data_IF_856149777490
#
_entry.id   IF_856149777490
#
_cell.length_a   1.000
_cell.length_b   1.000
_cell.length_c   1.000
_cell.angle_alpha   90.00
_cell.angle_beta   90.00
_cell.angle_gamma   90.00
#
_symmetry.space_group_name_H-M   'P 1'
#
loop_
_entity.id
_entity.type
_entity.pdbx_description
1 polymer ?
#
# COMPACT_ATOMS: atom_id res chain seq x y z
N UNK A 1 36.41 0.79 -32.04
CA UNK A 1 35.19 0.48 -31.89
C UNK A 1 34.79 -0.30 -30.76
N UNK A 2 35.02 -0.43 -29.44
CA UNK A 2 34.40 -1.05 -28.19
C UNK A 2 33.93 0.26 -27.40
N UNK A 3 34.63 1.38 -27.56
CA UNK A 3 34.11 2.67 -27.05
C UNK A 3 32.55 3.71 -27.11
N UNK A 4 32.83 3.12 -28.40
CA UNK A 4 31.25 3.63 -29.06
C UNK A 4 30.33 2.74 -28.69
N UNK A 5 29.82 1.98 -29.03
CA UNK A 5 29.03 0.87 -27.91
C UNK A 5 29.19 1.04 -26.76
N UNK A 6 29.41 1.46 -26.01
CA UNK A 6 29.44 1.42 -24.55
C UNK A 6 28.43 3.14 -24.51
N UNK A 7 29.51 3.93 -24.96
CA UNK A 7 28.46 5.64 -25.37
C UNK A 7 26.78 5.40 -25.87
N UNK A 8 26.94 4.20 -26.97
CA UNK A 8 25.58 3.89 -27.08
C UNK A 8 24.29 3.49 -26.56
N UNK A 9 24.99 2.31 -25.89
CA UNK A 9 23.98 1.83 -24.51
C UNK A 9 23.90 2.48 -23.63
N UNK A 10 24.78 3.30 -23.36
CA UNK A 10 24.36 4.24 -22.27
C UNK A 10 23.42 5.81 -22.35
N UNK A 11 23.26 5.74 -23.56
CA UNK A 11 22.59 6.86 -24.04
C UNK A 11 21.13 6.26 -24.52
N UNK A 12 20.77 4.91 -24.79
CA UNK A 12 20.03 3.99 -24.69
C UNK A 12 19.18 3.67 -23.88
N UNK A 13 19.89 4.16 -22.79
CA UNK A 13 19.16 3.61 -21.09
C UNK A 13 18.91 4.83 -20.53
N UNK A 14 19.84 5.89 -20.57
CA UNK A 14 18.90 7.22 -20.32
C UNK A 14 18.15 7.83 -20.49
N UNK A 15 18.08 7.43 -22.09
CA UNK A 15 16.36 7.83 -22.76
C UNK A 15 15.57 7.16 -22.49
N UNK A 16 15.33 6.06 -21.78
CA UNK A 16 14.47 4.68 -21.38
C UNK A 16 14.11 5.21 -20.12
N UNK A 17 15.07 5.88 -19.29
CA UNK A 17 14.43 5.91 -18.07
C UNK A 17 14.03 7.89 -17.95
N UNK A 18 14.51 8.40 -18.88
CA UNK A 18 13.63 9.91 -18.87
C UNK A 18 12.42 9.45 -19.06
N UNK A 19 11.83 8.85 -20.83
CA UNK A 19 10.44 8.50 -20.80
C UNK A 19 9.57 8.24 -20.13
N UNK A 20 10.42 7.08 -19.21
CA UNK A 20 9.71 6.65 -18.07
C UNK A 20 8.90 7.57 -16.92
N UNK A 21 10.07 8.58 -16.77
CA UNK A 21 10.03 9.53 -15.85
C UNK A 21 8.56 10.34 -16.40
N UNK A 22 8.66 11.10 -17.24
CA UNK A 22 7.66 11.90 -17.97
C UNK A 22 6.09 11.04 -17.92
N UNK A 23 6.12 10.03 -18.29
CA UNK A 23 5.02 9.42 -18.51
C UNK A 23 4.37 8.86 -17.13
N UNK A 24 5.47 8.69 -15.84
CA UNK A 24 4.80 9.08 -14.50
C UNK A 24 4.70 10.29 -14.12
N UNK A 25 5.02 11.32 -13.77
CA UNK A 25 4.74 12.40 -13.90
C UNK A 25 3.20 12.77 -14.34
N UNK A 26 3.20 12.61 -15.48
CA UNK A 26 1.87 12.76 -16.45
C UNK A 26 0.82 12.06 -15.69
N UNK A 27 1.21 10.91 -15.19
CA UNK A 27 0.26 10.30 -14.63
C UNK A 27 -0.03 10.25 -12.96
N UNK A 28 0.59 10.66 -12.32
CA UNK A 28 0.65 11.23 -10.79
C UNK A 28 0.31 12.57 -10.98
N UNK A 29 0.35 13.45 -11.82
CA UNK A 29 -0.86 14.99 -12.16
C UNK A 29 -2.08 14.68 -12.67
N UNK A 30 -2.85 13.50 -12.97
CA UNK A 30 -4.01 12.93 -13.36
C UNK A 30 -4.40 12.41 -12.37
N UNK A 31 -4.10 11.99 -11.83
CA UNK A 31 -4.68 11.39 -10.53
C UNK A 31 -4.29 12.07 -8.73
N UNK A 32 -3.46 13.09 -9.01
CA UNK A 32 -3.77 14.37 -8.19
C UNK A 32 -4.71 14.63 -7.56
N UNK A 33 -5.76 15.28 -8.60
CA UNK A 33 -7.28 15.64 -8.78
C UNK A 33 -7.74 14.64 -7.31
N UNK A 34 -7.80 13.68 -7.12
CA UNK A 34 -8.50 12.85 -6.30
C UNK A 34 -7.51 12.69 -4.99
N UNK A 35 -6.25 13.27 -4.59
CA UNK A 35 -5.94 13.29 -3.54
C UNK A 35 -7.12 14.50 -2.82
N UNK A 36 -7.37 14.44 -1.26
CA UNK A 36 -7.85 15.24 -0.58
C UNK A 36 -8.30 14.77 0.76
N UNK A 37 -8.83 15.59 1.60
CA UNK A 37 -9.34 15.31 2.98
C UNK A 37 -11.04 14.49 2.60
N UNK A 38 -11.07 13.43 3.72
CA UNK A 38 -12.72 13.06 3.37
C UNK A 38 -13.09 12.94 4.39
N UNK A 39 -14.65 12.84 4.59
CA UNK A 39 -15.44 12.79 5.62
C UNK A 39 -15.90 11.67 6.22
N UNK A 40 -16.67 11.46 7.06
CA UNK A 40 -16.90 9.93 7.40
C UNK A 40 -17.76 9.47 6.05
N UNK A 41 -18.53 10.56 5.62
CA UNK A 41 -19.13 10.02 4.39
C UNK A 41 -18.60 10.15 2.68
N UNK A 42 -17.35 10.40 2.75
CA UNK A 42 -16.32 10.25 1.87
C UNK A 42 -16.36 11.30 0.95
N UNK A 43 -16.78 12.66 1.61
CA UNK A 43 -17.09 13.74 0.67
C UNK A 43 -15.88 14.27 0.92
N UNK A 44 -15.43 15.51 -0.33
CA UNK A 44 -13.92 16.02 0.35
C UNK A 44 -14.42 17.31 0.69
N UNK A 45 -13.21 17.92 1.90
CA UNK A 45 -13.38 19.11 2.17
C UNK A 45 -11.83 20.05 1.90
N UNK A 46 -11.70 20.81 2.60
CA UNK A 46 -10.22 21.94 2.19
C UNK A 46 -9.82 21.40 3.26
N UNK A 47 -8.24 21.49 3.23
CA UNK A 47 -7.45 21.57 4.40
C UNK A 47 -7.58 22.74 5.58
N UNK A 48 -8.17 23.98 5.06
CA UNK A 48 -8.40 24.96 5.71
C UNK A 48 -9.29 24.77 6.58
N UNK A 49 -10.30 23.86 6.56
CA UNK A 49 -11.01 23.60 7.83
C UNK A 49 -10.65 22.62 9.33
N UNK A 50 -9.33 22.65 9.11
CA UNK A 50 -8.57 22.08 9.91
C UNK A 50 -7.65 23.20 10.66
N UNK A 51 -7.94 23.61 11.75
CA UNK A 51 -7.73 24.55 12.39
C UNK A 51 -6.62 24.30 13.54
N UNK A 52 -6.67 22.81 13.95
CA UNK A 52 -6.08 22.56 15.19
C UNK A 52 -5.09 21.44 14.93
N UNK A 53 -3.88 21.72 13.89
CA UNK A 53 -3.03 20.81 13.37
C UNK A 53 -2.40 19.66 14.28
N UNK A 54 -1.81 20.92 15.33
CA UNK A 54 -0.74 20.65 15.87
C UNK A 54 -1.91 18.90 17.03
N UNK A 55 -3.28 19.26 17.43
CA UNK A 55 -3.82 18.06 18.50
C UNK A 55 -4.66 17.47 17.57
N UNK A 56 -4.39 17.16 15.75
CA UNK A 56 -4.74 16.12 14.90
C UNK A 56 -3.53 15.29 14.44
N UNK A 57 -4.75 13.70 14.81
CA UNK A 57 -4.35 12.85 14.20
C UNK A 57 -4.77 13.03 12.48
N UNK A 58 -3.46 13.29 11.64
CA UNK A 58 -4.13 12.91 10.61
C UNK A 58 -3.34 11.18 10.11
N UNK A 59 -4.78 10.80 9.80
CA UNK A 59 -4.84 9.58 8.95
C UNK A 59 -4.40 9.68 7.00
N UNK A 60 -2.92 9.14 6.71
CA UNK A 60 -3.09 9.14 5.47
C UNK A 60 -3.08 7.82 4.82
N UNK A 61 -4.40 7.47 3.84
CA UNK A 61 -4.83 6.32 3.36
C UNK A 61 -4.56 6.35 1.89
N UNK A 62 -3.76 5.04 1.91
CA UNK A 62 -3.06 4.63 0.51
C UNK A 62 -3.86 3.31 0.04
N UNK A 63 -3.90 3.61 -1.69
CA UNK A 63 -4.78 2.60 -1.94
C UNK A 63 -4.12 1.27 -2.41
N UNK A 64 -4.62 0.30 -2.54
CA UNK A 64 -4.29 -0.63 -3.16
C UNK A 64 -3.27 -0.63 -4.82
N UNK A 65 -2.85 -1.72 -5.29
CA UNK A 65 -2.63 -1.80 -6.80
C UNK A 65 -3.81 -0.85 -7.77
N UNK A 66 -3.40 0.08 -8.69
CA UNK A 66 -4.11 -0.36 -9.31
C UNK A 66 -4.25 -0.68 -11.02
N UNK A 67 -5.20 -1.19 -11.09
CA UNK A 67 -5.22 -1.64 -12.80
C UNK A 67 -4.93 -0.74 -13.68
N UNK A 68 -4.15 -1.56 -14.67
CA UNK A 68 -3.19 -0.61 -15.64
C UNK A 68 -4.56 -0.05 -16.61
N UNK A 69 -5.75 -0.60 -16.93
CA UNK A 69 -6.43 -0.14 -17.60
C UNK A 69 -7.09 1.55 -17.62
N UNK A 70 -6.76 2.00 -16.07
CA UNK A 70 -7.72 3.07 -15.85
C UNK A 70 -7.10 3.44 -14.61
N UNK A 71 -6.51 5.12 -15.04
CA UNK A 71 -5.57 5.79 -13.23
C UNK A 71 -6.77 6.52 -12.96
N UNK A 72 -8.01 6.59 -13.41
CA UNK A 72 -9.23 7.00 -12.38
C UNK A 72 -9.77 6.35 -11.48
N UNK A 73 -9.13 5.38 -11.16
CA UNK A 73 -10.10 4.67 -10.00
C UNK A 73 -9.13 4.65 -8.70
N UNK A 74 -8.93 5.62 -8.40
CA UNK A 74 -8.68 6.10 -6.85
C UNK A 74 -10.05 6.19 -6.14
N UNK A 75 -10.96 6.67 -7.14
CA UNK A 75 -12.30 6.50 -6.48
C UNK A 75 -13.31 5.44 -6.48
N UNK A 76 -12.29 4.44 -7.07
CA UNK A 76 -13.26 3.18 -7.53
C UNK A 76 -13.46 2.61 -5.75
N UNK A 77 -14.77 1.31 -6.06
CA UNK A 77 -14.85 0.58 -4.06
C UNK A 77 -13.51 -0.07 -3.80
N UNK A 78 -12.36 -0.35 -4.46
CA UNK A 78 -11.06 -1.03 -4.54
C UNK A 78 -10.10 0.01 -3.51
N UNK A 79 -9.79 1.22 -3.93
CA UNK A 79 -8.87 2.25 -3.95
C UNK A 79 -9.64 3.64 -3.20
N UNK A 80 -10.59 3.73 -2.72
CA UNK A 80 -11.34 4.76 -2.07
C UNK A 80 -10.77 4.55 -0.75
N UNK A 81 -11.21 5.29 -0.01
CA UNK A 81 -10.48 5.07 1.84
C UNK A 81 -12.34 4.53 2.24
N UNK A 82 -11.81 3.10 2.62
CA UNK A 82 -12.73 2.19 3.22
C UNK A 82 -13.86 2.98 4.23
N UNK A 83 -15.02 2.11 4.65
CA UNK A 83 -15.73 3.26 5.76
C UNK A 83 -14.87 2.53 7.25
N UNK A 84 -14.28 1.37 7.44
CA UNK A 84 -13.58 1.49 8.83
C UNK A 84 -12.49 2.48 8.87
N UNK A 85 -11.83 3.00 7.98
CA UNK A 85 -11.19 4.10 7.78
C UNK A 85 -12.08 5.36 7.93
N UNK A 86 -13.01 5.55 7.26
CA UNK A 86 -13.83 7.13 7.25
C UNK A 86 -14.82 7.39 8.23
N UNK A 87 -15.14 5.99 9.25
CA UNK A 87 -15.21 6.01 10.16
C UNK A 87 -14.63 6.57 11.29
N UNK A 88 -13.46 6.97 11.52
CA UNK A 88 -12.55 7.28 12.21
C UNK A 88 -12.55 8.96 12.11
N UNK A 89 -12.95 9.40 10.98
CA UNK A 89 -13.31 10.89 10.69
C UNK A 89 -13.71 11.62 12.04
N UNK A 90 -13.24 12.65 12.44
CA UNK A 90 -13.74 13.61 13.57
C UNK A 90 -14.16 12.40 15.38
N UNK A 91 -13.35 11.57 14.90
CA UNK A 91 -13.40 10.33 16.49
C UNK A 91 -11.95 11.24 17.00
N UNK A 92 -12.61 11.41 18.88
CA UNK A 92 -11.37 11.85 19.66
C UNK A 92 -10.81 10.63 19.63
N UNK A 93 -9.40 10.73 19.81
CA UNK A 93 -8.13 9.51 20.54
C UNK A 93 -7.34 10.14 21.20
N UNK A 94 -7.74 9.58 22.51
CA UNK A 94 -7.27 10.92 23.99
C UNK A 94 -7.64 12.41 23.79
N UNK A 95 -6.78 13.32 23.60
CA UNK A 95 -6.84 14.46 23.24
C UNK A 95 -6.85 15.14 22.00
N UNK A 96 -6.63 13.94 20.96
CA UNK A 96 -6.62 14.44 19.55
C UNK A 96 -7.61 14.20 18.88
N UNK A 97 -8.13 14.70 17.80
CA UNK A 97 -9.14 14.87 16.72
C UNK A 97 -8.41 14.13 15.50
N UNK A 98 -9.56 13.12 14.92
CA UNK A 98 -8.39 12.17 13.58
C UNK A 98 -9.35 12.98 12.42
N UNK A 99 -8.64 13.42 11.48
CA UNK A 99 -8.80 13.22 10.27
C UNK A 99 -8.61 12.48 8.84
N UNK A 100 -8.44 12.25 8.17
CA UNK A 100 -8.81 11.45 6.75
C UNK A 100 -8.01 12.06 5.83
N UNK A 101 -6.96 11.76 4.85
CA UNK A 101 -6.98 11.90 3.80
C UNK A 101 -6.56 10.88 2.72
N UNK A 102 -7.15 11.44 1.93
CA UNK A 102 -6.81 10.10 0.51
C UNK A 102 -5.64 10.77 0.01
N UNK A 103 -5.10 9.47 -0.32
CA UNK A 103 -3.54 9.61 -1.15
C UNK A 103 -3.53 8.66 -2.24
N UNK A 104 -3.80 9.30 -3.44
CA UNK A 104 -3.50 8.65 -4.92
C UNK A 104 -2.16 8.65 -5.66
N UNK A 105 -1.47 7.92 -5.37
CA UNK A 105 -0.01 7.26 -5.44
C UNK A 105 -0.04 7.07 -7.48
N UNK A 106 -1.22 6.87 -8.55
CA UNK A 106 -0.80 7.36 -9.64
C UNK A 106 0.09 5.74 -10.26
N UNK A 107 0.49 5.16 -9.08
CA UNK A 107 1.67 3.74 -9.16
C UNK A 107 0.72 3.02 -9.81
N UNK A 108 0.30 2.16 -11.10
CA UNK A 108 -0.26 1.18 -11.35
C UNK A 108 0.59 -0.49 -10.53
N UNK A 109 -0.23 -1.55 -10.92
CA UNK A 109 -0.35 -2.63 -10.71
C UNK A 109 0.56 -3.05 -12.16
N UNK A 110 0.46 -4.51 -12.50
CA UNK A 110 0.84 -5.15 -13.35
C UNK A 110 -0.43 -4.97 -14.54
N UNK A 111 0.33 -4.25 -15.74
CA UNK A 111 -0.20 -3.71 -17.03
C UNK A 111 -0.94 -5.97 -17.53
N UNK A 112 -2.02 -6.01 -18.22
CA UNK A 112 -2.15 -6.90 -18.90
C UNK A 112 -1.07 -7.34 -19.95
N UNK A 113 -0.17 -6.90 -20.41
CA UNK A 113 0.50 -6.99 -21.48
C UNK A 113 1.85 -7.37 -20.61
N UNK A 114 2.33 -6.65 -19.50
CA UNK A 114 3.21 -7.44 -19.15
C UNK A 114 2.96 -8.54 -18.17
N UNK A 115 1.89 -9.23 -17.74
CA UNK A 115 0.91 -9.91 -17.18
C UNK A 115 1.14 -11.23 -18.14
N UNK A 116 0.82 -11.00 -19.23
CA UNK A 116 1.04 -12.20 -21.03
C UNK A 116 2.05 -11.94 -21.05
N UNK A 117 3.12 -11.33 -20.95
CA UNK A 117 4.58 -11.62 -21.48
C UNK A 117 5.24 -12.17 -20.61
N UNK A 118 5.12 -12.62 -19.16
CA UNK A 118 5.78 -12.93 -17.81
C UNK A 118 4.79 -14.52 -18.17
N UNK A 119 3.38 -14.91 -18.18
CA UNK A 119 2.78 -15.76 -18.21
C UNK A 119 3.43 -16.80 -19.97
N UNK A 120 3.55 -16.15 -21.05
CA UNK A 120 3.93 -16.93 -22.09
C UNK A 120 5.88 -17.13 -22.43
N UNK A 121 6.77 -16.35 -21.01
CA UNK A 121 7.91 -16.96 -20.72
C UNK A 121 8.17 -18.18 -19.84
N UNK A 122 7.09 -18.50 -19.09
CA UNK A 122 6.73 -19.25 -18.48
C UNK A 122 6.19 -20.26 -19.31
N UNK A 123 5.68 -20.26 -20.13
CA UNK A 123 4.67 -21.61 -21.16
C UNK A 123 6.04 -21.94 -22.03
N UNK A 124 6.52 -21.04 -22.75
CA UNK A 124 7.94 -21.47 -23.30
C UNK A 124 8.98 -22.47 -22.89
N UNK A 125 9.41 -22.16 -21.17
CA UNK A 125 10.51 -22.56 -20.89
C UNK A 125 10.47 -23.55 -20.13
N UNK A 126 9.30 -24.36 -19.88
CA UNK A 126 8.92 -26.05 -19.67
C UNK A 126 10.01 -26.26 -18.30
N UNK A 127 10.60 -25.35 -18.08
CA UNK A 127 11.53 -25.61 -16.92
C UNK A 127 12.15 -24.24 -16.06
N UNK A 128 11.94 -24.06 -14.86
CA UNK A 128 12.45 -23.47 -13.94
C UNK A 128 13.61 -21.98 -14.00
N UNK A 129 14.49 -22.80 -14.80
CA UNK A 129 16.07 -22.18 -14.85
C UNK A 129 15.75 -21.16 -15.90
N UNK A 130 15.28 -21.18 -16.67
CA UNK A 130 14.78 -20.36 -18.01
C UNK A 130 14.37 -19.07 -17.79
N UNK A 131 14.09 -19.26 -16.46
CA UNK A 131 13.20 -17.95 -15.93
C UNK A 131 13.94 -16.86 -15.13
N UNK A 132 15.16 -17.06 -14.87
CA UNK A 132 16.16 -16.07 -14.18
C UNK A 132 16.07 -14.98 -15.13
N UNK A 133 16.04 -14.65 -16.51
CA UNK A 133 16.10 -13.61 -17.32
C UNK A 133 15.02 -12.80 -16.62
N UNK A 134 13.72 -13.72 -16.93
CA UNK A 134 12.17 -13.19 -16.63
C UNK A 134 12.17 -12.69 -15.38
N UNK A 135 12.59 -13.51 -14.25
CA UNK A 135 12.87 -13.31 -12.97
C UNK A 135 13.48 -11.52 -12.57
N UNK A 136 14.60 -11.83 -13.21
CA UNK A 136 15.11 -10.70 -12.83
C UNK A 136 14.46 -9.25 -13.64
N UNK A 137 14.20 -9.18 -14.36
CA UNK A 137 13.36 -8.22 -15.47
C UNK A 137 12.06 -7.72 -14.21
N UNK A 138 11.44 -8.69 -13.78
CA UNK A 138 10.10 -8.75 -12.81
C UNK A 138 10.57 -8.21 -11.74
N UNK A 139 11.58 -8.76 -11.13
CA UNK A 139 11.45 -8.18 -9.91
C UNK A 139 12.40 -6.59 -10.03
N UNK A 140 12.85 -6.31 -11.25
CA UNK A 140 13.65 -5.04 -11.11
C UNK A 140 12.26 -3.74 -11.23
N UNK A 141 11.34 -4.45 -11.92
CA UNK A 141 9.76 -3.67 -12.67
C UNK A 141 9.16 -3.29 -11.31
N UNK A 142 8.88 -4.15 -10.51
CA UNK A 142 8.33 -4.24 -9.02
C UNK A 142 9.01 -3.95 -8.12
N UNK A 143 10.49 -3.67 -7.65
CA UNK A 143 11.10 -3.06 -6.87
C UNK A 143 10.84 -1.23 -7.65
N UNK A 144 11.00 -1.06 -8.90
CA UNK A 144 10.53 0.38 -9.12
C UNK A 144 9.52 1.05 -8.90
N UNK A 145 8.34 -0.26 -9.22
CA UNK A 145 7.07 0.42 -8.28
C UNK A 145 6.73 -0.04 -7.08
N UNK A 146 7.80 -0.09 -6.34
CA UNK A 146 6.98 0.06 -5.07
C UNK A 146 7.86 1.33 -4.24
N UNK A 147 8.89 1.29 -4.99
CA UNK A 147 10.23 2.86 -4.53
C UNK A 147 9.34 4.29 -4.83
N UNK A 148 8.64 4.02 -6.34
CA UNK A 148 7.87 5.06 -6.67
C UNK A 148 7.10 5.41 -5.83
N UNK A 149 5.98 4.11 -5.18
CA UNK A 149 4.68 4.45 -4.31
C UNK A 149 5.48 4.70 -3.06
N UNK A 150 6.52 4.06 -2.44
CA UNK A 150 6.98 4.30 -1.11
C UNK A 150 7.46 6.21 -1.18
N UNK A 151 8.12 6.33 -2.43
CA UNK A 151 8.59 7.90 -2.32
C UNK A 151 7.26 8.88 -2.51
N UNK A 152 6.12 8.78 -3.15
CA UNK A 152 5.32 9.64 -3.41
C UNK A 152 4.30 9.79 -1.77
N UNK A 153 4.37 8.47 -0.93
CA UNK A 153 3.94 8.38 0.51
C UNK A 153 5.14 9.41 1.06
N UNK A 154 6.34 9.05 1.06
CA UNK A 154 7.39 9.61 2.05
C UNK A 154 6.65 11.72 1.42
N UNK A 155 7.17 11.64 0.37
CA UNK A 155 6.72 13.41 -0.01
C UNK A 155 5.75 13.81 0.61
N UNK A 156 4.64 13.08 0.48
CA UNK A 156 3.47 13.66 1.03
C UNK A 156 3.07 13.73 2.42
N UNK A 157 3.85 12.89 3.58
CA UNK A 157 3.90 13.16 4.68
C UNK A 157 4.78 14.06 5.19
N UNK A 158 6.28 14.22 4.45
CA UNK A 158 6.58 15.15 4.55
C UNK A 158 6.31 17.02 4.86
N UNK A 159 5.20 16.80 3.27
CA UNK A 159 4.61 18.08 2.89
C UNK A 159 3.63 18.28 4.40
N UNK A 160 2.80 17.65 4.73
CA UNK A 160 1.87 17.48 5.57
C UNK A 160 2.73 18.05 7.42
N UNK A 161 3.55 17.26 7.43
CA UNK A 161 4.69 17.73 8.67
C UNK A 161 5.39 19.31 8.90
N UNK A 162 5.58 19.71 7.42
CA UNK A 162 5.75 21.34 6.89
C UNK A 162 4.56 21.22 7.03
N UNK A 163 3.78 21.74 6.98
CA UNK A 163 1.96 22.14 7.35
C UNK A 163 1.71 22.34 8.79
N UNK A 164 2.08 21.39 9.95
CA UNK A 164 1.94 21.41 11.01
C UNK A 164 1.50 20.74 11.59
N UNK A 165 1.42 19.44 10.76
CA UNK A 165 0.84 18.01 11.29
C UNK A 165 2.12 17.42 11.79
N UNK A 166 1.86 17.25 13.21
CA UNK A 166 2.50 16.40 13.62
C UNK A 166 2.23 15.12 14.16
N UNK A 167 1.22 14.67 14.00
CA UNK A 167 0.55 13.51 14.62
C UNK A 167 0.35 12.87 13.05
N UNK A 168 1.05 11.82 12.33
CA UNK A 168 0.83 11.06 11.57
C UNK A 168 0.70 9.89 11.03
N UNK A 169 -0.44 8.84 10.81
CA UNK A 169 -0.72 7.55 10.72
C UNK A 169 -0.56 7.24 9.36
N UNK A 170 0.11 6.23 8.71
CA UNK A 170 -0.61 5.72 7.47
C UNK A 170 -1.80 4.71 7.90
N UNK A 171 -2.51 4.95 6.49
CA UNK A 171 -3.56 3.85 6.62
C UNK A 171 -3.26 2.91 4.81
N UNK A 172 -4.01 1.56 4.66
CA UNK A 172 -3.62 1.30 3.50
C UNK A 172 -3.93 -0.01 3.43
N UNK A 173 -4.18 -0.49 1.95
CA UNK A 173 -4.79 -1.29 1.02
C UNK A 173 -4.08 -2.34 0.21
N UNK A 174 -3.63 -4.05 0.71
CA UNK A 174 -2.78 -4.60 -0.45
C UNK A 174 -1.56 -3.33 -0.27
N UNK A 175 -1.13 -3.17 -1.41
CA UNK A 175 0.41 -2.54 -1.54
C UNK A 175 0.09 -1.40 -1.22
N UNK A 176 -0.31 -1.07 -1.25
CA UNK A 176 -0.55 0.46 -0.06
C UNK A 176 -0.49 0.43 1.43
N UNK A 177 -1.07 -0.54 1.90
CA UNK A 177 -0.49 -0.62 3.37
C UNK A 177 0.90 -1.25 3.42
N UNK A 178 1.10 -2.42 2.55
CA UNK A 178 2.11 -2.89 2.45
C UNK A 178 3.53 -1.52 1.88
N UNK A 179 3.39 -0.80 1.19
CA UNK A 179 4.75 0.39 1.50
C UNK A 179 4.47 1.07 2.47
N UNK A 180 3.04 1.13 2.96
CA UNK A 180 2.90 2.38 4.26
C UNK A 180 4.15 1.68 5.45
N UNK A 181 3.95 -0.16 5.57
CA UNK A 181 4.74 -0.42 6.73
C UNK A 181 5.93 -0.68 6.37
N UNK A 182 6.38 -0.76 5.22
CA UNK A 182 8.03 -0.28 4.78
C UNK A 182 8.43 1.12 5.13
N UNK A 183 7.98 2.01 4.45
CA UNK A 183 8.03 3.29 4.88
C UNK A 183 8.57 3.17 6.58
N UNK A 184 7.38 2.76 7.55
CA UNK A 184 7.47 3.18 8.61
C UNK A 184 8.71 2.23 9.04
N UNK A 185 8.98 0.94 8.63
CA UNK A 185 10.44 0.40 8.96
C UNK A 185 11.28 1.10 8.33
N UNK A 186 11.91 1.79 7.28
CA UNK A 186 13.10 2.49 6.67
C UNK A 186 13.50 3.71 7.41
N UNK A 187 12.15 4.88 7.86
CA UNK A 187 11.92 5.81 8.81
C UNK A 187 10.83 5.76 9.98
N UNK A 188 11.48 5.20 11.11
CA UNK A 188 10.41 4.99 12.16
C UNK A 188 10.20 5.98 13.04
N UNK A 189 10.56 7.28 12.63
CA UNK A 189 9.99 9.07 13.41
C UNK A 189 9.47 9.29 12.22
N UNK A 190 9.22 9.01 10.85
CA UNK A 190 8.80 9.93 10.27
C UNK A 190 7.36 9.81 10.82
N UNK A 191 6.36 8.56 10.61
CA UNK A 191 5.02 8.69 11.50
C UNK A 191 5.55 7.64 12.68
N UNK A 192 4.01 7.58 13.33
CA UNK A 192 3.60 7.58 14.79
C UNK A 192 3.19 5.65 14.38
N UNK A 193 2.75 5.37 13.33
CA UNK A 193 2.13 3.73 12.72
C UNK A 193 1.53 3.87 12.09
N UNK A 194 1.18 2.62 11.61
CA UNK A 194 0.93 1.97 10.24
C UNK A 194 -0.71 1.29 10.57
N UNK A 195 -1.83 0.82 10.17
CA UNK A 195 -3.06 0.52 9.61
C UNK A 195 -2.91 -0.20 8.59
N UNK A 196 -2.28 -1.32 8.12
CA UNK A 196 -2.11 -1.91 7.38
C UNK A 196 -4.12 -3.34 7.05
N UNK A 197 -4.94 -3.11 5.96
CA UNK A 197 -5.66 -3.49 5.58
C UNK A 197 -5.39 -4.62 4.23
N UNK A 198 -5.31 -6.07 4.71
CA UNK A 198 -4.73 -6.92 3.85
C UNK A 198 -3.39 -6.48 3.19
N UNK A 199 -1.99 -5.76 4.18
CA UNK A 199 -1.44 -5.46 3.38
C UNK A 199 -0.56 -6.57 2.41
N UNK A 200 -0.02 -6.03 1.32
CA UNK A 200 1.11 -7.47 0.90
C UNK A 200 1.67 -6.68 -0.85
N UNK A 201 2.18 -7.62 -1.04
CA UNK A 201 2.88 -7.64 -2.59
C UNK A 201 3.27 -8.32 -3.12
N UNK A 202 3.72 -8.98 -4.27
CA UNK A 202 3.82 -10.22 -4.59
C UNK A 202 3.34 -11.80 -5.13
N UNK A 203 2.29 -10.74 -5.51
CA UNK A 203 1.54 -11.74 -6.24
C UNK A 203 0.63 -12.60 -5.36
N UNK A 204 -0.51 -13.75 -5.41
CA UNK A 204 -0.96 -14.59 -4.88
C UNK A 204 -0.05 -15.31 -4.01
N UNK A 205 -0.66 -16.22 -3.62
CA UNK A 205 -0.27 -16.92 -2.54
C UNK A 205 0.43 -18.18 -3.17
N UNK A 206 -0.62 -19.04 -4.13
CA UNK A 206 -0.72 -19.98 -4.80
C UNK A 206 0.66 -19.21 -5.99
N UNK A 207 0.58 -18.03 -6.82
CA UNK A 207 2.11 -17.54 -7.50
C UNK A 207 3.42 -17.79 -6.49
N UNK A 208 3.41 -17.41 -4.98
CA UNK A 208 5.01 -18.08 -4.56
C UNK A 208 5.21 -18.94 -4.12
N UNK A 209 3.90 -19.85 -3.91
CA UNK A 209 4.10 -21.25 -4.01
C UNK A 209 4.60 -21.73 -5.62
N UNK A 210 4.25 -21.72 -6.33
CA UNK A 210 4.44 -21.76 -7.74
C UNK A 210 5.71 -21.32 -8.09
N UNK A 211 6.48 -20.27 -7.47
CA UNK A 211 7.58 -19.40 -8.07
C UNK A 211 7.76 -19.04 -6.61
N UNK A 212 8.70 -19.24 -5.60
CA UNK A 212 9.21 -18.83 -4.50
C UNK A 212 9.91 -17.42 -4.77
N UNK A 213 10.55 -17.40 -5.62
CA UNK A 213 10.81 -15.99 -6.09
C UNK A 213 10.07 -14.36 -5.78
N UNK A 214 9.02 -14.78 -6.22
CA UNK A 214 7.74 -13.91 -5.78
C UNK A 214 8.04 -13.39 -4.56
N UNK A 215 8.40 -14.36 -3.43
CA UNK A 215 8.50 -13.60 -2.03
C UNK A 215 9.79 -12.61 -1.78
N UNK A 216 10.70 -12.48 -2.95
CA UNK A 216 11.84 -11.61 -3.06
C UNK A 216 11.09 -10.06 -3.38
N UNK A 217 9.97 -10.04 -4.26
CA UNK A 217 9.78 -9.01 -4.09
C UNK A 217 8.54 -8.54 -2.80
N UNK A 218 7.82 -9.44 -2.25
CA UNK A 218 7.30 -9.12 -1.35
C UNK A 218 8.22 -8.55 -0.46
N UNK A 219 9.33 -9.13 0.13
CA UNK A 219 10.24 -8.58 1.06
C UNK A 219 11.57 -8.11 0.78
N UNK A 220 11.54 -7.39 -0.15
CA UNK A 220 12.53 -6.19 -0.40
C UNK A 220 12.71 -5.19 0.04
N UNK A 221 13.38 -4.28 0.69
CA UNK A 221 13.69 -3.16 1.23
C UNK A 221 13.28 -3.27 2.52
N UNK A 222 12.88 -4.20 3.37
CA UNK A 222 12.73 -4.36 4.34
C UNK A 222 14.15 -4.09 5.26
N UNK A 223 14.38 -3.57 6.55
CA UNK A 223 15.48 -3.50 7.09
C UNK A 223 15.14 -4.75 8.39
N UNK A 224 16.71 -5.08 8.45
CA UNK A 224 16.82 -6.35 9.72
C UNK A 224 16.48 -5.73 10.94
N UNK A 225 16.40 -4.54 11.31
CA UNK A 225 16.08 -4.41 12.84
C UNK A 225 14.15 -3.17 12.95
N UNK A 226 13.67 -4.32 13.05
CA UNK A 226 12.02 -3.92 12.71
C UNK A 226 11.79 -3.20 13.82
N UNK A 227 12.39 -3.14 15.06
CA UNK A 227 11.74 -3.03 16.54
C UNK A 227 10.67 -2.18 16.91
N UNK A 228 10.76 -0.99 15.96
CA UNK A 228 9.99 0.28 15.80
C UNK A 228 8.78 0.56 15.25
N UNK A 229 8.53 -0.44 14.70
CA UNK A 229 7.50 -0.79 13.62
C UNK A 229 6.37 -0.18 13.88
N UNK A 230 5.56 0.13 14.90
CA UNK A 230 4.36 0.22 15.49
C UNK A 230 3.28 -0.34 13.94
N UNK A 231 2.75 -1.61 14.18
CA UNK A 231 1.63 -1.79 13.58
C UNK A 231 0.43 -2.38 13.31
N UNK A 232 -0.89 -1.62 12.79
CA UNK A 232 -1.86 -3.17 13.32
C UNK A 232 -2.11 -3.40 11.81
N UNK A 233 -2.13 -4.71 11.60
CA UNK A 233 -2.30 -5.36 10.15
C UNK A 233 -3.21 -6.51 10.59
N UNK A 234 -4.75 -5.90 9.73
CA UNK A 234 -5.40 -7.07 9.46
C UNK A 234 -5.67 -7.51 8.45
N UNK A 235 -5.91 -8.87 8.02
CA UNK A 235 -5.63 -9.90 7.27
C UNK A 235 -6.77 -11.34 7.23
N UNK A 236 -7.23 -11.71 6.32
CA UNK A 236 -7.99 -12.99 6.31
C UNK A 236 -7.13 -14.15 6.38
N UNK A 237 -7.25 -15.40 7.09
CA UNK A 237 -6.94 -16.50 6.79
C UNK A 237 -7.32 -16.92 5.24
N UNK A 238 -8.11 -17.12 4.94
CA UNK A 238 -8.80 -17.17 3.13
C UNK A 238 -8.45 -16.10 2.42
N UNK A 239 -7.42 -15.07 2.56
CA UNK A 239 -6.80 -13.84 1.54
C UNK A 239 -5.85 -14.88 0.01
N UNK A 240 -6.39 -15.01 -0.62
CA UNK A 240 -5.35 -15.39 -2.07
C UNK A 240 -4.46 -14.88 -2.00
N UNK A 241 -4.91 -13.59 -1.87
CA UNK A 241 -3.08 -12.50 -1.81
C UNK A 241 -2.56 -12.22 -0.57
N UNK A 242 -2.69 -13.03 0.63
CA UNK A 242 -1.11 -12.54 1.82
C UNK A 242 -2.66 -13.96 2.77
N UNK A 243 -1.90 -14.93 3.42
CA UNK A 243 -1.79 -15.29 4.23
C UNK A 243 -1.46 -14.92 5.32
N UNK A 244 -1.93 -15.30 6.78
CA UNK A 244 -1.57 -14.69 8.14
C UNK A 244 0.11 -15.26 8.26
N UNK A 245 0.83 -16.36 7.59
CA UNK A 245 1.58 -16.85 7.60
C UNK A 245 2.78 -15.94 6.85
N UNK A 246 2.64 -15.49 5.83
CA UNK A 246 3.13 -14.12 5.10
C UNK A 246 3.63 -12.76 6.23
N UNK A 247 2.55 -13.08 7.24
CA UNK A 247 3.12 -11.63 8.33
C UNK A 247 4.39 -12.62 9.37
N UNK A 248 4.87 -13.60 9.27
CA UNK A 248 5.63 -14.26 10.55
C UNK A 248 7.09 -13.41 9.86
N UNK A 249 7.59 -12.87 9.65
CA UNK A 249 8.76 -12.06 9.70
C UNK A 249 8.09 -10.92 11.22
N UNK A 250 7.21 -10.60 11.27
CA UNK A 250 6.50 -9.70 12.21
C UNK A 250 6.58 -10.49 13.60
N UNK A 251 6.75 -11.76 13.50
CA UNK A 251 5.86 -12.28 14.64
C UNK A 251 6.83 -12.50 16.21
N UNK A 252 8.24 -12.06 16.40
CA UNK A 252 8.86 -11.50 17.46
C UNK A 252 8.76 -10.41 17.64
N UNK A 253 7.82 -9.39 17.05
CA UNK A 253 7.41 -7.76 17.35
C UNK A 253 6.38 -7.64 18.13
N UNK A 254 6.61 -7.22 19.17
CA UNK A 254 5.56 -6.37 20.16
C UNK A 254 4.81 -5.51 19.82
N UNK A 255 5.61 -4.19 18.78
CA UNK A 255 4.56 -3.48 18.40
C UNK A 255 4.45 -3.78 17.44
N UNK A 256 3.87 -4.82 16.75
CA UNK A 256 2.76 -5.10 15.57
C UNK A 256 2.34 -6.08 16.31
N UNK A 257 0.75 -5.97 15.77
CA UNK A 257 0.03 -6.38 16.08
C UNK A 257 -1.18 -7.21 14.68
N UNK A 258 -1.59 -8.36 14.96
CA UNK A 258 -1.71 -9.04 13.19
C UNK A 258 -3.45 -10.00 14.40
N UNK A 259 -4.46 -8.93 13.30
CA UNK A 259 -5.94 -9.51 13.63
C UNK A 259 -6.10 -10.12 12.30
N UNK A 260 -6.64 -11.43 12.54
CA UNK A 260 -7.25 -12.26 11.76
C UNK A 260 -8.53 -11.80 11.61
N UNK A 261 -9.45 -11.80 10.15
CA UNK A 261 -10.64 -11.89 10.47
C UNK A 261 -11.34 -13.25 9.80
N UNK A 262 -12.33 -13.76 10.69
CA UNK A 262 -12.75 -14.46 10.41
C UNK A 262 -14.25 -14.83 9.78
N UNK A 263 -14.44 -16.18 9.01
CA UNK A 263 -15.72 -15.88 7.99
C UNK A 263 -16.77 -15.55 8.65
N UNK A 264 -16.92 -15.68 10.05
CA UNK A 264 -17.88 -15.40 10.91
C UNK A 264 -18.55 -13.70 10.43
N UNK A 265 -17.39 -12.89 10.16
CA UNK A 265 -17.44 -11.44 10.07
C UNK A 265 -18.38 -10.92 9.07
N UNK A 266 -18.36 -11.69 7.99
CA UNK A 266 -19.28 -10.96 6.93
C UNK A 266 -20.09 -11.88 6.00
N UNK A 267 -20.50 -12.99 6.31
CA UNK A 267 -20.85 -13.95 5.35
C UNK A 267 -22.02 -13.67 4.31
N UNK A 268 -22.46 -12.28 4.68
CA UNK A 268 -23.43 -12.00 3.32
C UNK A 268 -23.21 -11.08 2.02
N UNK A 269 -22.00 -10.23 2.78
CA UNK A 269 -21.91 -9.50 1.80
C UNK A 269 -21.23 -9.96 0.24
N UNK A 270 -21.07 -9.50 -1.00
CA UNK A 270 -20.30 -9.49 -2.05
C UNK A 270 -19.18 -9.03 -1.89
N UNK A 271 -18.36 -10.08 -1.46
CA UNK A 271 -16.96 -9.19 -1.21
C UNK A 271 -16.21 -8.88 -2.49
N UNK A 272 -15.70 -7.90 -2.71
CA UNK A 272 -14.70 -6.64 -3.79
C UNK A 272 -13.63 -7.85 -3.80
N UNK A 273 -13.51 -8.73 -4.97
CA UNK A 273 -12.37 -9.54 -4.77
C UNK A 273 -12.04 -10.85 -3.86
N UNK A 274 -13.10 -11.27 -3.35
CA UNK A 274 -13.11 -12.51 -2.52
C UNK A 274 -12.60 -11.58 -0.76
N UNK A 275 -11.85 -12.31 0.06
CA UNK A 275 -11.67 -12.36 1.13
C UNK A 275 -10.57 -11.50 1.34
N UNK A 276 -9.97 -11.26 0.24
CA UNK A 276 -9.08 -9.46 0.06
C UNK A 276 -9.66 -8.72 0.29
N UNK A 277 -10.46 -8.00 -0.26
CA UNK A 277 -11.62 -7.12 -0.06
C UNK A 277 -12.10 -6.71 1.04
N UNK A 278 -12.52 -7.92 2.20
CA UNK A 278 -13.53 -7.96 3.14
C UNK A 278 -13.25 -6.72 3.60
N UNK A 279 -12.32 -6.03 4.58
CA UNK A 279 -12.10 -5.22 5.13
C UNK A 279 -12.49 -3.84 4.46
N UNK A 280 -12.82 -3.57 3.27
CA UNK A 280 -13.27 -2.75 2.61
C UNK A 280 -14.49 -2.33 2.35
N UNK A 281 -15.33 -3.10 2.86
CA UNK A 281 -16.92 -3.41 3.59
C UNK A 281 -17.38 -2.84 4.25
N UNK A 282 -18.88 -2.21 4.22
CA UNK A 282 -19.29 -1.71 5.46
C UNK A 282 -19.63 -2.83 6.44
N UNK A 283 -19.66 -3.79 5.87
CA UNK A 283 -20.02 -5.01 6.54
C UNK A 283 -18.93 -5.35 7.98
N UNK A 284 -17.87 -5.29 7.03
CA UNK A 284 -16.03 -5.20 8.12
C UNK A 284 -16.53 -3.87 9.31
N UNK A 285 -17.10 -2.77 8.40
CA UNK A 285 -16.65 -1.29 9.40
C UNK A 285 -17.66 -1.72 10.47
N UNK A 286 -18.66 -1.97 10.28
CA UNK A 286 -20.18 -1.97 11.20
C UNK A 286 -19.68 -3.02 12.47
N UNK A 287 -18.87 -4.15 12.10
CA UNK A 287 -18.59 -4.57 13.55
C UNK A 287 -18.14 -4.01 14.21
N UNK A 288 -18.54 -4.16 15.60
CA UNK A 288 -18.19 -2.99 16.84
C UNK A 288 -16.50 -2.99 17.33
N UNK A 289 -16.72 -4.41 17.33
CA UNK A 289 -14.93 -4.75 17.46
C UNK A 289 -14.02 -4.42 16.77
N UNK A 290 -13.99 -4.10 15.51
CA UNK A 290 -12.98 -3.57 14.30
C UNK A 290 -12.80 -2.38 14.58
N UNK A 291 -13.95 -1.74 15.10
CA UNK A 291 -13.69 -0.27 15.22
C UNK A 291 -12.56 -0.21 16.46
N UNK A 292 -13.55 -0.86 17.73
CA UNK A 292 -12.44 -1.10 19.05
C UNK A 292 -10.96 -1.52 18.50
N UNK A 293 -10.53 -2.56 17.88
CA UNK A 293 -9.38 -2.88 17.77
C UNK A 293 -8.61 -1.84 17.11
N UNK A 294 -8.62 -1.06 16.18
CA UNK A 294 -8.05 0.15 15.00
C UNK A 294 -8.15 1.49 16.85
N UNK A 295 -9.35 1.51 17.06
CA UNK A 295 -9.31 2.54 18.62
C UNK A 295 -8.27 2.47 19.09
N UNK A 296 -8.16 1.37 19.82
CA UNK A 296 -7.44 0.32 20.78
C UNK A 296 -5.69 0.67 20.62
N UNK A 297 -5.19 0.48 19.57
CA UNK A 297 -4.30 0.26 18.38
C UNK A 297 -3.89 1.98 18.40
N UNK A 298 -4.89 2.96 17.84
CA UNK A 298 -4.16 4.36 18.15
C UNK A 298 -3.96 4.83 19.38
N UNK A 299 -5.11 4.33 20.48
CA UNK A 299 -4.56 5.14 21.95
C UNK A 299 -3.47 4.40 22.58
N UNK A 300 -2.96 3.35 21.90
CA UNK A 300 -1.53 2.97 22.51
C UNK A 300 -0.43 3.88 21.88
N UNK A 301 -0.36 4.18 20.26
CA UNK A 301 0.76 5.02 19.74
C UNK A 301 0.53 6.32 20.08
N UNK A 302 -0.27 6.83 20.74
CA UNK A 302 -0.12 8.15 21.38
C UNK A 302 -0.59 8.36 22.99
#
# INVERSE_FOLDING_TARGET
MKKILVIIFLGLILNTTAFANKKFEKDLKKVSKDNGFVDSKGKTYSIDQISDKNNTILIIFNHGSLNDQKIDKCLSPWNKVPPIIRNLHDKKIKNFNVKIYRLCSGVKGWSKKEQTKMWKAHEKSGSLDLKLADKEGTLLIEKQKQNRKRKIIKEKVENFKAKGFKNIVLAGHSSGGWQSIKLKAEFPKLIQGVIGLHPGAGGTVKNRKDWPWWSDVRYYGFVKNLSELNALIIVHDKDQFNAPEDYSIFSNLNSVRLTNITEADCKKEKMLGGYHGISLTECYANYEKNNKDIIKYLEEIF
#
